data_IF_848153457360
#
_entry.id   IF_848153457360
#
_cell.length_a   1.000
_cell.length_b   1.000
_cell.length_c   1.000
_cell.angle_alpha   90.00
_cell.angle_beta   90.00
_cell.angle_gamma   90.00
#
_symmetry.space_group_name_H-M   'P 1'
#
loop_
_entity.id
_entity.type
_entity.pdbx_description
1 polymer ?
#
# COMPACT_ATOMS: atom_id res chain seq x y z
N UNK A 1 -7.49 3.25 -2.11
CA UNK A 1 -6.91 3.21 -0.60
C UNK A 1 -6.17 1.78 0.18
N UNK A 2 -5.13 1.68 0.12
CA UNK A 2 -4.40 0.38 0.76
C UNK A 2 -3.90 0.54 2.19
N UNK A 3 -4.47 0.54 3.15
CA UNK A 3 -4.25 0.87 4.71
C UNK A 3 -3.77 -0.41 5.21
N UNK A 4 -2.50 -0.08 5.72
CA UNK A 4 -1.56 -1.20 6.48
C UNK A 4 -2.16 -0.69 8.07
N UNK A 5 -2.82 -2.02 8.25
CA UNK A 5 -3.73 -2.48 9.14
C UNK A 5 -2.56 -2.74 10.73
N UNK A 6 -2.57 -3.17 11.47
CA UNK A 6 -2.06 -3.18 12.71
C UNK A 6 -2.19 -4.89 12.70
N UNK A 7 -0.78 -5.44 12.00
CA UNK A 7 -1.21 -6.85 12.02
C UNK A 7 0.76 -7.70 11.77
N UNK A 8 0.96 -8.31 12.91
CA UNK A 8 2.29 -9.26 12.49
C UNK A 8 1.97 -9.75 11.31
N UNK A 9 1.78 -9.39 10.12
CA UNK A 9 1.83 -10.35 8.92
C UNK A 9 2.73 -11.03 8.55
N UNK A 10 3.44 -12.68 8.58
CA UNK A 10 3.93 -13.38 8.25
C UNK A 10 4.09 -12.80 6.70
N UNK A 11 5.81 -12.47 6.15
CA UNK A 11 6.25 -11.74 4.85
C UNK A 11 5.63 -12.18 3.83
N UNK A 12 5.38 -13.66 3.74
CA UNK A 12 4.54 -14.35 2.61
C UNK A 12 3.10 -13.92 2.59
N UNK A 13 2.42 -14.16 3.58
CA UNK A 13 1.45 -13.39 3.70
C UNK A 13 0.81 -11.79 3.13
N UNK A 14 1.73 -11.03 3.88
CA UNK A 14 1.44 -9.84 3.60
C UNK A 14 1.95 -9.63 1.78
N UNK A 15 2.75 -9.83 1.51
CA UNK A 15 2.95 -9.84 0.02
C UNK A 15 1.82 -10.51 -1.07
N UNK A 16 1.37 -11.67 -0.48
CA UNK A 16 0.19 -12.47 -1.31
C UNK A 16 -1.01 -11.34 -1.29
N UNK A 17 -1.38 -10.42 -0.43
CA UNK A 17 -2.19 -10.01 -0.12
C UNK A 17 -2.29 -8.72 -0.57
N UNK A 18 -0.97 -7.76 -0.38
CA UNK A 18 -0.55 -6.69 -2.08
C UNK A 18 -0.63 -7.04 -3.00
N UNK A 19 -0.72 -8.29 -3.85
CA UNK A 19 -0.32 -8.61 -5.14
C UNK A 19 -1.67 -8.73 -5.33
N UNK A 20 -2.54 -9.15 -4.71
CA UNK A 20 -4.24 -9.33 -5.04
C UNK A 20 -4.71 -7.87 -4.71
N UNK A 21 -4.86 -7.00 -3.99
CA UNK A 21 -5.00 -6.29 -3.75
C UNK A 21 -4.29 -5.02 -5.32
N UNK A 22 -3.51 -5.23 -5.69
CA UNK A 22 -2.93 -4.44 -6.94
C UNK A 22 -3.88 -5.19 -7.95
N UNK A 23 -4.34 -6.36 -7.88
CA UNK A 23 -4.83 -7.11 -9.03
C UNK A 23 -5.75 -6.46 -9.09
N UNK A 24 -6.92 -6.68 -8.08
CA UNK A 24 -8.16 -5.70 -8.15
C UNK A 24 -8.20 -4.63 -8.58
N UNK A 25 -7.13 -3.53 -7.94
CA UNK A 25 -7.11 -2.42 -7.68
C UNK A 25 -6.95 -2.20 -9.90
N UNK A 26 -6.37 -3.10 -10.47
CA UNK A 26 -5.67 -2.74 -11.66
C UNK A 26 -7.36 -3.34 -12.82
N UNK A 27 -8.29 -3.91 -12.29
CA UNK A 27 -9.73 -4.47 -12.90
C UNK A 27 -10.66 -3.37 -12.83
N UNK A 28 -10.05 -2.40 -12.28
CA UNK A 28 -11.13 -1.13 -11.81
C UNK A 28 -10.47 0.25 -12.17
N UNK A 29 -8.85 0.34 -12.69
CA UNK A 29 -8.56 1.10 -13.36
C UNK A 29 -9.27 1.66 -14.90
N UNK A 30 -8.64 2.65 -15.09
CA UNK A 30 -8.85 3.51 -16.38
C UNK A 30 -7.73 2.81 -17.06
N UNK A 31 -8.33 1.73 -18.55
CA UNK A 31 -7.40 1.29 -19.23
C UNK A 31 -6.48 2.26 -19.83
N UNK A 32 -7.15 3.75 -20.32
CA UNK A 32 -6.22 4.64 -20.73
C UNK A 32 -5.23 5.10 -19.70
N UNK A 33 -5.59 5.10 -18.57
CA UNK A 33 -4.33 5.51 -17.35
C UNK A 33 -4.29 4.46 -15.50
N UNK A 34 -3.87 3.18 -16.32
CA UNK A 34 -3.59 2.22 -15.23
C UNK A 34 -2.52 2.61 -14.29
N UNK A 35 -2.54 3.46 -14.02
CA UNK A 35 -1.87 4.10 -12.73
C UNK A 35 -2.44 3.97 -11.08
N UNK A 36 -1.94 3.34 -10.02
CA UNK A 36 -2.48 3.53 -8.86
C UNK A 36 -1.71 4.47 -7.75
N UNK A 37 -2.73 4.82 -7.22
CA UNK A 37 -2.86 5.94 -6.08
C UNK A 37 -2.76 5.26 -4.87
N UNK A 38 -1.77 5.09 -3.83
CA UNK A 38 -1.69 4.64 -2.31
C UNK A 38 -1.47 5.68 -1.59
N UNK A 39 -2.18 5.48 -0.13
CA UNK A 39 -2.38 5.96 0.76
C UNK A 39 -1.62 4.79 1.94
N UNK A 40 -1.01 5.12 2.62
CA UNK A 40 -0.51 4.23 4.06
C UNK A 40 -0.42 4.60 5.29
N UNK A 41 -1.38 4.59 5.83
CA UNK A 41 -1.20 5.55 7.07
C UNK A 41 -0.33 4.74 8.40
N UNK A 42 0.55 5.17 8.84
CA UNK A 42 1.47 4.76 9.79
C UNK A 42 1.04 4.85 11.56
N UNK A 43 -0.14 5.26 11.49
CA UNK A 43 -0.54 5.45 13.01
C UNK A 43 -0.33 4.24 13.89
N UNK A 44 0.16 4.50 15.18
CA UNK A 44 0.90 3.71 15.82
C UNK A 44 1.63 2.07 15.33
N UNK A 45 2.35 2.32 14.26
CA UNK A 45 3.65 1.94 14.05
C UNK A 45 4.69 2.80 14.77
N UNK A 46 5.81 1.89 15.72
CA UNK A 46 6.43 2.33 16.27
C UNK A 46 7.88 1.44 15.96
N UNK A 47 8.72 1.25 16.78
CA UNK A 47 10.44 0.71 16.41
C UNK A 47 9.83 -0.96 16.55
N UNK A 48 9.06 -1.12 17.26
CA UNK A 48 8.91 -2.78 17.53
C UNK A 48 7.66 -3.64 16.94
N UNK A 49 7.06 -2.92 15.88
CA UNK A 49 6.01 -3.04 15.14
C UNK A 49 6.12 -2.63 13.89
N UNK A 50 7.25 -1.28 13.42
CA UNK A 50 8.06 -1.74 11.62
C UNK A 50 8.07 -2.63 11.43
N UNK A 51 7.70 -2.56 10.02
CA UNK A 51 7.96 -3.69 9.07
C UNK A 51 9.62 -3.68 8.96
N UNK A 52 10.08 -5.02 8.92
CA UNK A 52 11.50 -5.61 8.89
C UNK A 52 11.70 -4.65 7.31
N UNK A 53 12.83 -4.57 7.59
CA UNK A 53 13.80 -3.95 6.01
C UNK A 53 13.69 -4.87 4.94
N UNK A 54 14.24 -5.82 5.04
CA UNK A 54 13.71 -7.46 4.14
C UNK A 54 12.39 -6.87 3.39
N UNK A 55 11.17 -7.41 4.24
CA UNK A 55 9.89 -7.18 3.98
C UNK A 55 9.42 -6.14 3.28
N UNK A 56 10.02 -5.06 3.53
CA UNK A 56 10.27 -3.73 2.44
C UNK A 56 10.47 -3.72 1.39
N UNK A 57 12.03 -4.57 1.42
CA UNK A 57 12.81 -4.61 0.06
C UNK A 57 12.07 -5.75 -0.77
N UNK A 58 11.19 -6.90 -0.39
CA UNK A 58 11.09 -7.77 -1.04
C UNK A 58 9.83 -6.93 -2.13
N UNK A 59 8.78 -6.35 -1.07
CA UNK A 59 7.95 -5.69 -1.72
C UNK A 59 8.20 -4.66 -2.83
N UNK A 60 8.96 -3.91 -2.36
CA UNK A 60 9.56 -2.96 -3.26
C UNK A 60 10.36 -3.98 -4.61
N UNK A 61 10.72 -4.94 -4.66
CA UNK A 61 11.24 -5.89 -5.37
C UNK A 61 10.42 -6.53 -6.85
N UNK A 62 9.26 -6.67 -5.89
CA UNK A 62 7.87 -7.02 -6.92
C UNK A 62 7.68 -5.91 -7.39
N UNK A 63 7.00 -4.76 -6.90
CA UNK A 63 6.62 -3.39 -7.52
C UNK A 63 7.41 -2.95 -8.48
N UNK A 64 8.67 -3.21 -8.69
CA UNK A 64 9.81 -2.66 -9.31
C UNK A 64 10.03 -3.87 -10.74
N UNK A 65 9.66 -4.87 -10.45
CA UNK A 65 9.47 -6.29 -11.16
C UNK A 65 8.13 -6.00 -11.98
N UNK A 66 7.17 -6.19 -11.26
CA UNK A 66 6.04 -6.88 -11.88
C UNK A 66 5.12 -5.43 -11.99
N UNK A 67 5.16 -4.03 -11.15
CA UNK A 67 4.41 -3.53 -11.58
C UNK A 67 5.02 -1.86 -11.78
N UNK A 68 6.17 -1.97 -12.89
CA UNK A 68 7.16 -1.03 -13.31
C UNK A 68 5.87 -0.06 -13.76
N UNK A 69 6.54 1.45 -13.19
CA UNK A 69 5.73 2.47 -13.95
C UNK A 69 4.41 3.04 -13.57
N UNK A 70 3.52 1.95 -12.92
CA UNK A 70 2.07 1.65 -11.96
C UNK A 70 1.76 3.40 -11.40
N UNK A 71 2.95 3.65 -10.32
CA UNK A 71 2.86 3.98 -9.34
C UNK A 71 2.47 5.89 -9.72
N UNK A 72 1.28 6.39 -9.74
CA UNK A 72 0.93 7.75 -9.65
C UNK A 72 1.87 8.24 -8.78
N UNK A 73 1.36 8.28 -7.42
CA UNK A 73 1.90 8.75 -6.04
C UNK A 73 1.29 7.72 -5.13
N UNK A 74 2.23 7.71 -3.66
CA UNK A 74 2.02 7.49 -2.10
C UNK A 74 2.24 8.72 -1.53
N UNK A 75 1.63 8.23 -0.73
CA UNK A 75 1.19 9.15 0.45
C UNK A 75 1.24 8.70 1.80
N UNK A 76 2.87 8.92 2.69
CA UNK A 76 2.53 7.99 3.87
C UNK A 76 2.05 9.66 4.98
N UNK A 77 1.03 8.78 5.52
CA UNK A 77 0.24 9.22 6.62
C UNK A 77 0.69 9.15 8.27
N UNK A 78 0.92 10.21 8.52
CA UNK A 78 1.46 9.99 10.65
C UNK A 78 2.52 9.18 10.72
N UNK A 79 3.63 9.48 10.37
CA UNK A 79 5.22 9.06 10.09
C UNK A 79 5.49 9.88 10.94
N UNK A 80 6.07 8.65 11.59
CA UNK A 80 7.08 8.95 13.09
C UNK A 80 8.72 8.68 12.73
N UNK A 81 9.38 8.67 13.56
CA UNK A 81 11.06 8.35 13.54
C UNK A 81 11.15 6.91 13.05
N UNK A 82 10.43 5.79 13.27
CA UNK A 82 10.89 4.41 12.64
C UNK A 82 10.73 4.07 11.19
N UNK A 83 9.92 4.76 10.63
CA UNK A 83 9.43 5.04 9.13
C UNK A 83 10.36 5.74 8.57
N UNK A 84 10.56 6.60 9.15
CA UNK A 84 11.56 7.49 8.37
C UNK A 84 12.90 6.69 8.21
N UNK A 85 13.54 6.10 8.88
CA UNK A 85 14.51 5.79 8.92
C UNK A 85 14.53 4.69 8.04
N UNK A 86 13.24 3.99 7.95
CA UNK A 86 13.00 2.34 6.93
C UNK A 86 12.93 3.43 5.39
N UNK A 87 12.17 4.49 5.31
CA UNK A 87 12.57 5.08 3.85
C UNK A 87 13.97 5.16 3.65
N UNK A 88 14.96 6.17 4.71
CA UNK A 88 15.87 6.34 4.35
C UNK A 88 16.77 4.98 3.59
N UNK A 89 16.53 4.46 4.53
CA UNK A 89 17.21 2.58 4.52
C UNK A 89 16.83 2.18 2.83
N UNK A 90 15.43 2.56 2.70
CA UNK A 90 15.12 2.11 1.08
C UNK A 90 15.29 2.71 -0.10
N UNK A 91 15.08 4.38 -0.05
CA UNK A 91 14.79 5.50 -0.52
C UNK A 91 15.75 4.80 -2.03
N UNK A 92 17.25 5.22 -1.28
CA UNK A 92 18.74 5.33 -1.88
C UNK A 92 18.38 4.12 -3.26
N UNK A 93 17.34 3.25 -3.11
CA UNK A 93 17.25 1.79 -4.20
C UNK A 93 16.43 2.48 -5.27
N UNK A 94 15.99 3.46 -4.71
CA UNK A 94 14.53 4.04 -5.71
C UNK A 94 14.98 5.05 -6.77
N UNK A 95 14.67 4.87 -7.77
CA UNK A 95 14.93 6.27 -8.95
C UNK A 95 14.76 6.98 -8.53
N UNK A 96 15.12 8.24 -9.09
CA UNK A 96 14.78 9.45 -8.70
C UNK A 96 12.83 10.11 -9.04
N UNK A 97 12.36 9.51 -10.39
CA UNK A 97 11.24 9.42 -10.67
C UNK A 97 10.13 9.24 -9.82
N UNK A 98 10.61 7.71 -9.09
CA UNK A 98 9.82 6.85 -8.23
C UNK A 98 9.80 7.54 -6.81
N UNK A 99 10.59 8.42 -6.31
CA UNK A 99 11.26 8.88 -4.88
C UNK A 99 10.69 10.68 -4.93
N UNK A 100 10.06 11.38 -6.11
CA UNK A 100 9.37 12.33 -6.58
C UNK A 100 7.74 12.16 -6.12
N UNK A 101 7.58 11.01 -6.57
CA UNK A 101 5.97 10.56 -6.28
C UNK A 101 5.39 10.43 -5.11
N UNK A 102 6.70 10.39 -3.66
CA UNK A 102 6.37 9.68 -2.52
C UNK A 102 6.67 10.92 -2.04
N UNK A 103 4.89 11.33 -1.17
CA UNK A 103 5.04 12.42 -0.03
C UNK A 103 4.89 11.99 1.31
N UNK A 104 5.56 12.80 2.15
CA UNK A 104 5.15 12.58 3.56
C UNK A 104 3.92 13.54 4.07
N UNK A 105 3.32 13.14 4.93
CA UNK A 105 2.20 14.16 5.41
C UNK A 105 1.84 13.56 6.84
N UNK A 106 2.17 15.40 7.57
CA UNK A 106 1.56 14.80 9.02
C UNK A 106 0.14 15.60 9.19
N UNK A 107 -0.44 15.51 10.15
CA UNK A 107 -2.11 15.38 10.47
C UNK A 107 -2.02 16.78 9.81
N UNK A 108 -1.42 18.00 10.27
CA UNK A 108 -1.30 19.47 9.70
C UNK A 108 -1.72 19.74 8.42
N UNK A 109 -0.65 18.69 7.61
CA UNK A 109 -0.90 18.73 5.84
C UNK A 109 -1.82 17.54 5.21
N UNK A 110 -2.72 16.95 5.72
CA UNK A 110 -3.71 15.96 5.41
C UNK A 110 -4.98 17.05 4.69
N UNK A 111 -5.34 18.27 4.42
CA UNK A 111 -5.77 19.39 3.37
C UNK A 111 -5.51 19.09 2.21
N UNK A 112 -3.94 18.95 2.09
CA UNK A 112 -3.19 18.57 0.92
C UNK A 112 -3.89 17.23 0.12
N UNK A 113 -4.27 16.03 0.83
CA UNK A 113 -5.14 15.12 0.07
C UNK A 113 -6.38 15.92 -0.61
N UNK A 114 -7.00 17.03 -0.44
CA UNK A 114 -7.95 17.13 -1.36
C UNK A 114 -7.98 17.54 -2.88
N UNK A 115 -6.57 18.12 -3.16
CA UNK A 115 -6.22 18.39 -4.60
C UNK A 115 -5.59 16.63 -5.01
N UNK A 116 -5.82 15.34 -4.45
CA UNK A 116 -5.44 14.16 -4.97
C UNK A 116 -6.81 13.29 -4.77
N UNK A 117 -7.61 13.42 -3.68
CA UNK A 117 -8.55 12.15 -3.63
C UNK A 117 -9.71 13.65 -3.32
N UNK A 118 -10.90 12.82 -3.94
CA UNK A 118 -12.06 13.55 -3.41
C UNK A 118 -12.68 13.39 -2.09
N UNK A 119 -12.63 14.34 -0.62
CA UNK A 119 -12.30 14.13 0.59
C UNK A 119 -13.75 13.29 0.37
N UNK A 120 -14.55 13.03 -0.16
CA UNK A 120 -16.06 12.05 0.63
C UNK A 120 -15.04 10.41 -0.04
N UNK A 121 -14.53 10.19 -0.77
CA UNK A 121 -13.40 8.88 -1.25
C UNK A 121 -12.28 8.45 -0.14
N UNK A 122 -11.91 9.17 1.06
CA UNK A 122 -10.87 9.55 2.20
C UNK A 122 -11.81 9.34 3.37
N UNK A 123 -11.00 8.26 4.08
CA UNK A 123 -11.87 7.90 5.25
C UNK A 123 -11.76 8.97 6.65
N UNK A 124 -12.64 9.24 7.30
CA UNK A 124 -12.48 10.55 8.16
C UNK A 124 -11.36 10.33 9.23
N UNK A 125 -10.83 9.23 9.78
CA UNK A 125 -9.44 8.79 10.29
C UNK A 125 -8.14 9.98 9.71
N UNK A 126 -8.47 10.18 8.33
CA UNK A 126 -7.17 10.48 7.61
C UNK A 126 -7.65 11.81 6.74
N UNK A 127 -8.51 12.60 7.06
CA UNK A 127 -8.90 14.00 6.73
C UNK A 127 -10.27 14.55 6.20
N UNK A 128 -10.68 13.18 6.10
CA UNK A 128 -11.98 12.61 4.63
C UNK A 128 -13.47 13.07 5.40
N UNK A 129 -14.17 13.17 4.56
CA UNK A 129 -15.85 13.21 4.89
C UNK A 129 -16.26 12.04 4.52
N UNK A 130 -15.61 10.52 4.03
CA UNK A 130 -16.30 9.58 3.97
C UNK A 130 -16.67 8.56 5.39
N UNK A 131 -17.96 8.61 5.30
CA UNK A 131 -18.23 7.84 6.17
C UNK A 131 -18.46 6.07 5.94
N UNK A 132 -17.26 5.67 5.65
CA UNK A 132 -17.05 4.35 6.13
C UNK A 132 -15.72 4.10 6.73
N UNK A 133 -15.57 3.27 7.45
CA UNK A 133 -13.79 2.89 7.63
C UNK A 133 -13.27 1.77 7.49
N UNK A 134 -12.53 1.81 6.58
CA UNK A 134 -11.61 0.47 6.03
C UNK A 134 -11.29 -0.53 7.09
N UNK A 135 -11.86 -1.63 7.07
CA UNK A 135 -11.66 -2.73 7.72
C UNK A 135 -12.97 -2.96 8.72
N UNK A 136 -13.76 -2.42 8.81
CA UNK A 136 -15.58 -2.63 9.31
C UNK A 136 -16.05 -3.11 8.83
N UNK A 137 -16.63 -4.34 9.29
CA UNK A 137 -17.12 -5.56 7.91
C UNK A 137 -16.14 -6.42 7.49
N UNK A 138 -14.98 -6.44 7.59
CA UNK A 138 -14.42 -7.63 7.31
C UNK A 138 -14.86 -8.84 7.84
N UNK A 139 -15.49 -9.68 8.11
CA UNK A 139 -15.52 -10.93 8.83
C UNK A 139 -14.12 -11.64 8.40
N UNK A 140 -13.55 -12.66 9.68
CA UNK A 140 -13.52 -13.41 9.58
C UNK A 140 -12.74 -14.22 7.92
N UNK A 141 -14.29 -14.32 7.43
CA UNK A 141 -14.34 -15.37 6.19
C UNK A 141 -14.48 -14.61 5.14
N UNK A 142 -14.47 -13.16 5.42
CA UNK A 142 -14.01 -12.32 4.07
C UNK A 142 -12.44 -12.32 4.21
N UNK A 143 -11.92 -12.32 5.12
CA UNK A 143 -10.50 -12.10 5.52
C UNK A 143 -9.85 -13.25 4.29
N UNK A 144 -10.28 -14.83 4.91
CA UNK A 144 -9.96 -16.45 4.55
C UNK A 144 -10.07 -16.30 3.18
N UNK A 145 -11.13 -15.91 2.71
CA UNK A 145 -11.41 -15.74 0.88
C UNK A 145 -10.78 -14.70 0.31
N UNK A 146 -10.03 -13.86 0.95
CA UNK A 146 -9.19 -12.50 0.30
C UNK A 146 -8.08 -13.23 0.24
N UNK A 147 -7.56 -13.89 1.21
CA UNK A 147 -6.11 -15.00 1.36
C UNK A 147 -6.47 -16.05 0.50
N UNK A 148 -7.36 -16.59 0.35
CA UNK A 148 -7.30 -17.97 -0.41
C UNK A 148 -7.31 -17.66 -1.97
N UNK A 149 -8.01 -16.39 -2.29
CA UNK A 149 -8.11 -15.87 -3.87
C UNK A 149 -6.86 -15.27 -4.10
N UNK A 150 -6.00 -14.56 -2.93
CA UNK A 150 -4.53 -14.10 -2.93
C UNK A 150 -3.53 -14.95 -3.22
N UNK A 151 -3.56 -16.15 -2.40
CA UNK A 151 -2.99 -17.50 -3.16
C UNK A 151 -2.80 -17.66 -4.15
N UNK A 152 -3.87 -18.11 -4.94
CA UNK A 152 -4.33 -18.37 -6.27
C UNK A 152 -4.07 -17.88 -7.26
N UNK A 153 -4.19 -16.55 -7.23
CA UNK A 153 -3.55 -15.11 -8.04
C UNK A 153 -1.84 -15.41 -7.83
N UNK A 154 -1.51 -14.82 -6.78
CA UNK A 154 -0.40 -15.14 -6.73
C UNK A 154 0.47 -16.70 -7.36
N UNK A 155 0.31 -17.27 -7.01
CA UNK A 155 0.67 -19.17 -7.52
C UNK A 155 0.21 -18.63 -8.86
N UNK A 156 -0.67 -18.95 -9.37
CA UNK A 156 -1.22 -18.63 -11.49
C UNK A 156 0.01 -17.06 -11.78
N UNK A 157 0.38 -16.27 -11.17
CA UNK A 157 1.60 -14.84 -11.73
C UNK A 157 2.55 -15.95 -11.45
N UNK A 158 3.25 -16.48 -10.24
CA UNK A 158 4.35 -17.15 -10.37
C UNK A 158 4.38 -18.32 -11.40
N UNK A 159 3.67 -18.89 -11.79
CA UNK A 159 3.17 -19.97 -12.79
C UNK A 159 3.21 -19.53 -14.11
N UNK A 160 3.29 -18.07 -14.36
CA UNK A 160 3.41 -17.09 -15.70
C UNK A 160 4.29 -16.23 -15.33
N UNK A 161 5.23 -16.61 -14.42
CA UNK A 161 6.37 -16.04 -14.52
C UNK A 161 7.96 -17.09 -15.03
N UNK A 162 7.28 -18.38 -14.94
CA UNK A 162 8.51 -19.35 -15.42
C UNK A 162 8.35 -20.01 -16.68
N UNK A 163 7.56 -18.95 -17.25
CA UNK A 163 7.52 -19.58 -19.17
C UNK A 163 8.21 -17.87 -19.34
#
# INVERSE_FOLDING_TARGET
>A
VIQLGKGSFKSGQFLSLLVYNLEVARSRLDPANPKFCVVVDCQGFDGNNAPPLGDVKDVLGVLQRHYPSRLAWLRVLNCNGAIKFVWKAISWTLRESTRMKIGFLSPADFHEMAELISMSELDQRLGGTGQWTFGQNLEADDISERNLVAKELAAQTNQSLQM
#
